data_IF_592202686281
#
_entry.id   IF_592202686281
#
_cell.length_a   1.000
_cell.length_b   1.000
_cell.length_c   1.000
_cell.angle_alpha   90.00
_cell.angle_beta   90.00
_cell.angle_gamma   90.00
#
_symmetry.space_group_name_H-M   'P 1'
#
loop_
_entity.id
_entity.type
_entity.pdbx_description
1 polymer ?
#
# COMPACT_ATOMS: atom_id res chain seq x y z
N UNK A 1 -5.48 -14.58 26.27
CA UNK A 1 -4.25 -13.30 26.78
C UNK A 1 -3.64 -13.47 27.95
N UNK A 2 -2.52 -12.93 27.99
CA UNK A 2 -1.97 -12.85 29.63
C UNK A 2 -1.74 -11.96 29.69
N UNK A 3 -1.94 -11.60 31.40
CA UNK A 3 -1.30 -10.04 31.96
C UNK A 3 0.00 -10.20 31.70
N UNK A 4 0.54 -8.72 31.20
CA UNK A 4 1.72 -8.51 31.71
C UNK A 4 1.63 -7.99 32.82
N UNK A 5 2.67 -8.58 33.69
CA UNK A 5 3.26 -8.61 35.04
C UNK A 5 4.29 -7.86 34.85
N UNK A 6 4.59 -6.00 35.29
CA UNK A 6 5.68 -5.72 34.93
C UNK A 6 6.53 -5.43 36.39
N UNK A 7 7.72 -6.09 36.87
CA UNK A 7 8.29 -6.25 38.55
C UNK A 7 9.11 -4.33 38.65
N UNK A 8 9.08 -4.00 39.75
CA UNK A 8 9.83 -2.79 40.13
C UNK A 8 11.45 -2.98 39.87
N UNK A 9 11.97 -2.79 38.67
CA UNK A 9 13.45 -2.59 38.59
C UNK A 9 14.17 -1.40 39.50
N UNK A 10 15.50 -2.30 40.26
CA UNK A 10 16.35 -1.40 40.74
C UNK A 10 17.51 -1.15 40.01
N UNK A 11 17.14 -1.55 38.60
CA UNK A 11 18.65 -0.16 37.60
C UNK A 11 17.88 -0.46 36.91
N UNK A 12 18.65 0.34 35.81
CA UNK A 12 18.19 0.63 34.35
C UNK A 12 18.66 -0.82 33.39
N UNK A 13 19.74 -1.14 33.75
CA UNK A 13 20.20 -2.08 32.55
C UNK A 13 19.71 -3.66 33.29
N UNK A 14 18.27 -3.76 34.17
CA UNK A 14 17.84 -4.74 34.61
C UNK A 14 16.53 -4.61 33.72
N UNK A 15 15.76 -3.54 33.92
CA UNK A 15 14.69 -2.70 33.03
C UNK A 15 15.01 -3.32 31.24
N UNK A 16 16.02 -2.69 30.79
CA UNK A 16 16.72 -3.04 29.37
C UNK A 16 16.44 -4.91 28.95
N UNK A 17 17.14 -5.46 29.70
CA UNK A 17 17.26 -7.08 29.80
C UNK A 17 15.52 -7.48 29.49
N UNK A 18 14.87 -7.06 30.63
CA UNK A 18 13.35 -7.54 30.84
C UNK A 18 13.03 -7.48 29.46
N UNK A 19 12.73 -6.37 28.88
CA UNK A 19 12.32 -6.24 27.68
C UNK A 19 12.90 -6.21 26.14
N UNK A 20 13.98 -6.65 26.23
CA UNK A 20 14.66 -7.20 25.78
C UNK A 20 14.60 -8.78 25.56
N UNK A 21 13.97 -9.36 26.48
CA UNK A 21 13.83 -10.57 25.99
C UNK A 21 12.13 -11.02 26.12
N UNK A 22 11.22 -9.78 26.62
CA UNK A 22 9.94 -10.40 26.66
C UNK A 22 9.45 -10.24 25.26
N UNK A 23 8.79 -11.61 25.12
CA UNK A 23 8.13 -11.94 23.96
C UNK A 23 7.00 -11.23 23.96
N UNK A 24 6.35 -10.34 22.75
CA UNK A 24 5.35 -9.51 22.97
C UNK A 24 3.75 -10.45 22.54
N UNK A 25 4.65 -11.23 21.77
CA UNK A 25 2.89 -12.15 21.11
C UNK A 25 2.30 -12.67 21.84
N UNK A 26 2.23 -13.41 23.45
CA UNK A 26 1.75 -13.76 24.21
C UNK A 26 0.76 -13.12 24.77
N UNK A 27 0.60 -11.76 24.47
CA UNK A 27 0.08 -10.90 24.78
C UNK A 27 -1.32 -9.78 23.86
N UNK A 28 -0.37 -10.10 22.53
CA UNK A 28 -1.11 -9.88 21.76
C UNK A 28 -2.85 -11.12 21.58
N UNK A 29 -3.83 -9.67 20.94
CA UNK A 29 -4.82 -10.34 20.10
C UNK A 29 -4.63 -11.16 19.10
N UNK A 30 -4.43 -12.29 18.92
CA UNK A 30 -4.62 -12.90 17.57
C UNK A 30 -6.05 -12.71 16.95
N UNK A 31 -6.58 -11.87 16.68
CA UNK A 31 -7.58 -11.29 16.03
C UNK A 31 -8.16 -11.72 14.59
N UNK A 32 -7.15 -12.28 14.12
CA UNK A 32 -6.80 -12.62 12.42
C UNK A 32 -6.75 -11.40 11.22
N UNK A 33 -6.32 -10.17 11.90
CA UNK A 33 -6.42 -8.43 11.14
C UNK A 33 -4.96 -8.56 11.73
N UNK A 34 -4.01 -9.46 11.01
CA UNK A 34 -2.91 -9.54 9.85
C UNK A 34 -3.12 -8.68 9.54
N UNK A 35 -2.56 -7.33 9.24
CA UNK A 35 -2.23 -6.76 8.07
C UNK A 35 -2.37 -7.33 6.82
N UNK A 36 -4.09 -7.97 6.22
CA UNK A 36 -3.91 -8.12 4.82
C UNK A 36 -3.83 -6.91 3.40
N UNK A 37 -2.34 -7.26 3.22
CA UNK A 37 -2.12 -6.49 1.70
C UNK A 37 -3.38 -7.56 0.74
N UNK A 38 -4.49 -6.61 0.56
CA UNK A 38 -4.67 -7.11 -0.47
C UNK A 38 -4.38 -6.75 -1.71
N UNK A 39 -4.01 -7.08 -2.34
CA UNK A 39 -3.16 -6.87 -3.66
C UNK A 39 -4.71 -6.75 -4.32
N UNK A 40 -5.26 -5.64 -4.72
CA UNK A 40 -6.31 -6.14 -5.87
C UNK A 40 -5.70 -7.01 -7.20
N UNK A 41 -6.47 -8.44 -7.19
CA UNK A 41 -5.90 -8.99 -7.99
C UNK A 41 -6.58 -8.59 -9.45
N UNK A 42 -6.63 -6.82 -9.76
CA UNK A 42 -6.63 -6.31 -10.71
C UNK A 42 -5.94 -6.86 -11.81
N UNK A 43 -6.47 -7.54 -12.85
CA UNK A 43 -5.19 -8.03 -13.84
C UNK A 43 -5.44 -6.87 -14.74
N UNK A 44 -4.60 -6.39 -14.71
CA UNK A 44 -4.22 -5.00 -15.97
C UNK A 44 -4.47 -5.82 -17.51
N UNK A 45 -5.28 -5.24 -18.07
CA UNK A 45 -5.17 -5.89 -19.46
C UNK A 45 -4.15 -4.69 -20.24
N UNK A 46 -3.39 -5.65 -21.43
CA UNK A 46 -2.60 -5.03 -22.01
C UNK A 46 -3.29 -4.67 -23.53
N UNK A 47 -3.14 -3.61 -23.72
CA UNK A 47 -3.67 -3.09 -25.25
C UNK A 47 -2.41 -2.50 -26.05
N UNK A 48 -2.75 -2.71 -27.37
CA UNK A 48 -1.57 -2.27 -27.78
C UNK A 48 -1.75 -0.59 -28.44
N UNK A 49 -0.46 0.02 -28.34
CA UNK A 49 -0.63 1.30 -28.48
C UNK A 49 0.23 1.82 -29.41
N UNK A 50 -0.29 2.58 -30.57
CA UNK A 50 1.09 2.64 -31.31
C UNK A 50 2.04 3.57 -30.96
N UNK A 51 3.22 3.38 -31.95
CA UNK A 51 4.85 4.33 -31.35
C UNK A 51 4.26 5.05 -30.73
N UNK A 52 4.23 5.93 -31.67
CA UNK A 52 3.83 7.42 -31.53
C UNK A 52 3.32 8.04 -30.42
N UNK A 53 2.49 7.39 -30.20
CA UNK A 53 1.37 7.46 -29.04
C UNK A 53 1.97 7.22 -28.01
N UNK A 54 2.80 6.16 -27.69
CA UNK A 54 3.19 5.81 -26.49
C UNK A 54 4.41 6.54 -26.11
N UNK A 55 4.71 7.02 -27.18
CA UNK A 55 5.91 7.96 -26.53
C UNK A 55 5.70 9.30 -26.21
N UNK A 56 4.90 9.73 -26.68
CA UNK A 56 3.47 10.96 -26.29
C UNK A 56 3.30 10.93 -25.17
N UNK A 57 2.79 9.77 -24.75
CA UNK A 57 2.26 9.35 -23.41
C UNK A 57 3.44 9.60 -22.17
N UNK A 58 4.47 8.85 -22.42
CA UNK A 58 5.46 8.69 -21.85
C UNK A 58 5.83 9.74 -21.46
N UNK A 59 6.39 10.67 -22.59
CA UNK A 59 6.91 12.18 -22.16
C UNK A 59 5.47 12.79 -21.18
N UNK A 60 4.65 13.25 -21.37
CA UNK A 60 3.38 13.69 -20.70
C UNK A 60 3.18 13.09 -18.98
N UNK A 61 3.89 11.25 -18.32
CA UNK A 61 3.85 10.68 -17.86
C UNK A 61 4.80 11.73 -16.58
N UNK A 62 5.71 11.17 -17.58
CA UNK A 62 7.36 12.00 -16.81
C UNK A 62 7.63 13.64 -16.64
N UNK A 63 6.69 14.02 -17.89
CA UNK A 63 6.65 15.80 -17.32
C UNK A 63 5.51 15.99 -16.19
N UNK A 64 4.49 15.15 -15.81
CA UNK A 64 3.40 15.11 -14.66
C UNK A 64 3.77 14.43 -13.37
N UNK A 65 5.24 13.72 -13.28
CA UNK A 65 5.44 12.85 -12.20
C UNK A 65 4.73 11.41 -11.75
N UNK A 66 4.63 10.72 -12.91
CA UNK A 66 3.00 9.70 -12.63
C UNK A 66 3.76 8.90 -13.24
N UNK A 67 2.73 7.65 -13.04
CA UNK A 67 3.49 6.29 -14.17
C UNK A 67 2.73 6.86 -15.10
N UNK A 68 2.94 6.11 -16.43
CA UNK A 68 2.22 5.99 -17.60
C UNK A 68 1.11 5.22 -17.25
N UNK A 69 0.92 3.96 -16.30
CA UNK A 69 -0.39 3.66 -16.22
C UNK A 69 -1.35 4.23 -15.30
N UNK A 70 -0.86 5.50 -14.29
CA UNK A 70 -1.93 6.60 -13.69
C UNK A 70 -2.47 7.43 -14.77
N UNK A 71 -1.79 7.76 -15.28
CA UNK A 71 -1.78 8.85 -16.96
C UNK A 71 -3.03 8.36 -17.82
N UNK A 72 -2.90 7.11 -18.10
CA UNK A 72 -3.46 6.19 -19.41
C UNK A 72 -4.74 5.98 -18.59
N UNK A 73 -4.89 5.62 -16.65
CA UNK A 73 -6.09 5.20 -16.59
C UNK A 73 -7.27 6.50 -16.06
N UNK A 74 -6.58 7.91 -15.66
CA UNK A 74 -6.88 8.81 -15.63
C UNK A 74 -7.33 9.24 -17.05
N UNK A 75 -7.12 9.68 -17.74
CA UNK A 75 -6.97 9.80 -18.92
C UNK A 75 -8.81 9.10 -19.61
N UNK A 76 -8.57 7.64 -19.66
CA UNK A 76 -9.56 6.81 -20.09
C UNK A 76 -10.67 7.10 -19.24
N UNK A 77 -10.45 7.42 -17.78
CA UNK A 77 -11.45 7.63 -16.89
C UNK A 77 -12.65 9.13 -17.26
N UNK A 78 -11.76 9.98 -17.46
CA UNK A 78 -12.08 11.37 -17.66
C UNK A 78 -13.09 10.82 -19.10
N UNK A 79 -12.37 10.39 -20.30
CA UNK A 79 -13.10 9.91 -21.80
C UNK A 79 -14.39 9.63 -21.06
N UNK A 80 -14.30 8.65 -20.79
CA UNK A 80 -15.91 7.30 -20.38
C UNK A 80 -16.50 8.33 -19.65
N UNK A 81 -16.47 9.27 -18.84
CA UNK A 81 -17.66 9.70 -17.87
C UNK A 81 -17.54 11.12 -18.88
N UNK A 82 -16.97 11.87 -19.42
CA UNK A 82 -17.29 13.03 -20.44
C UNK A 82 -18.29 12.57 -21.33
N UNK A 83 -18.29 11.22 -22.09
CA UNK A 83 -19.28 10.76 -23.10
C UNK A 83 -20.35 10.13 -22.16
N UNK A 84 -20.77 9.97 -21.24
CA UNK A 84 -21.70 9.53 -20.42
C UNK A 84 -22.33 10.82 -20.14
N UNK A 85 -21.96 11.73 -19.88
CA UNK A 85 -22.94 13.16 -19.88
C UNK A 85 -23.42 13.82 -21.15
N UNK A 86 -23.02 13.16 -22.28
CA UNK A 86 -23.96 13.48 -23.29
C UNK A 86 -24.40 12.48 -23.98
N UNK A 87 -25.33 11.68 -23.31
CA UNK A 87 -25.92 10.80 -23.67
C UNK A 87 -27.45 10.40 -23.06
#
# INVERSE_FOLDING_TARGET
MKELQVPKFESYEEETSFWDQLDTADFMEDDGEWFRFDTPHKRAVRVAILPEIAEELWQSAQAQGVSIETLVNVRLIEHIRGKSVAS
#
